data_IF_601428869580
#
_entry.id   IF_601428869580
#
_cell.length_a   1.000
_cell.length_b   1.000
_cell.length_c   1.000
_cell.angle_alpha   90.00
_cell.angle_beta   90.00
_cell.angle_gamma   90.00
#
_symmetry.space_group_name_H-M   'P 1'
#
loop_
_entity.id
_entity.type
_entity.pdbx_description
1 polymer ?
#
# COMPACT_ATOMS: atom_id res chain seq x y z
N UNK A 1 17.73 12.12 -15.43
CA UNK A 1 17.22 11.05 -14.61
C UNK A 1 16.02 12.09 -14.23
N UNK A 2 14.28 11.76 -14.36
CA UNK A 2 13.50 12.69 -14.24
C UNK A 2 12.86 12.12 -12.80
N UNK A 3 13.01 12.16 -11.60
CA UNK A 3 12.34 12.35 -10.49
C UNK A 3 10.77 12.34 -11.01
N UNK A 4 10.45 13.07 -11.28
CA UNK A 4 8.67 13.87 -11.59
C UNK A 4 8.58 13.56 -12.48
N UNK A 5 8.77 12.65 -13.56
CA UNK A 5 8.07 11.96 -14.66
C UNK A 5 6.28 11.67 -14.16
N UNK A 6 6.09 11.16 -13.09
CA UNK A 6 5.24 11.18 -11.92
C UNK A 6 5.51 11.87 -10.77
N UNK A 7 4.14 13.04 -10.53
CA UNK A 7 4.69 13.32 -8.97
C UNK A 7 4.92 12.46 -8.05
N UNK A 8 6.18 12.48 -7.07
CA UNK A 8 6.34 12.09 -5.78
C UNK A 8 5.36 12.06 -4.48
N UNK A 9 5.05 10.88 -4.13
CA UNK A 9 3.80 11.18 -3.18
C UNK A 9 4.24 10.65 -1.80
N UNK A 10 5.54 9.89 -1.64
CA UNK A 10 6.06 9.33 -0.46
C UNK A 10 7.71 8.99 -1.01
N UNK A 11 8.57 8.93 0.15
CA UNK A 11 9.72 8.12 0.18
C UNK A 11 10.41 7.33 0.88
N UNK A 12 11.20 6.18 1.22
CA UNK A 12 11.71 5.80 1.94
C UNK A 12 13.31 5.37 1.73
N UNK A 13 14.00 5.55 2.88
CA UNK A 13 15.22 5.67 2.89
C UNK A 13 15.86 4.49 3.42
N UNK A 14 16.71 3.73 2.95
CA UNK A 14 17.31 1.98 3.34
C UNK A 14 18.81 2.53 3.67
N UNK A 15 19.84 2.53 4.96
CA UNK A 15 21.14 2.24 4.76
C UNK A 15 21.57 0.98 5.35
N UNK A 16 22.62 0.18 5.20
CA UNK A 16 23.16 -0.64 5.50
C UNK A 16 22.81 -1.87 4.94
N UNK A 17 21.88 -2.21 3.82
CA UNK A 17 21.54 -3.15 2.74
C UNK A 17 22.50 -4.41 2.86
N UNK A 18 21.94 -5.41 2.00
CA UNK A 18 22.94 -6.58 1.89
C UNK A 18 23.48 -6.58 1.17
N UNK A 19 24.33 -6.86 0.84
CA UNK A 19 26.09 -6.40 -0.19
C UNK A 19 24.97 -6.90 -1.55
N UNK A 20 24.07 -8.34 -1.59
CA UNK A 20 23.75 -8.69 -3.04
C UNK A 20 22.17 -7.84 -3.55
N UNK A 21 21.69 -7.14 -2.23
CA UNK A 21 20.39 -6.14 -2.82
C UNK A 21 20.62 -5.43 -3.77
N UNK A 22 21.42 -4.79 -4.38
CA UNK A 22 21.69 -3.33 -5.15
C UNK A 22 21.93 -4.29 -6.56
N UNK A 23 22.80 -5.48 -6.51
CA UNK A 23 22.99 -6.28 -7.55
C UNK A 23 22.04 -6.77 -8.21
N UNK A 24 21.10 -7.43 -7.10
CA UNK A 24 19.59 -8.32 -7.40
C UNK A 24 18.93 -6.84 -8.05
N UNK A 25 18.71 -6.12 -7.82
CA UNK A 25 17.50 -4.58 -8.32
C UNK A 25 17.89 -4.19 -9.40
N UNK A 26 19.38 -4.53 -9.67
CA UNK A 26 19.89 -3.95 -10.97
C UNK A 26 19.93 -4.90 -12.14
N UNK A 27 20.08 -5.68 -11.77
CA UNK A 27 20.09 -7.20 -12.88
C UNK A 27 18.64 -7.33 -13.29
N UNK A 28 17.15 -7.27 -12.27
CA UNK A 28 16.11 -7.23 -12.96
C UNK A 28 15.75 -6.05 -13.66
N UNK A 29 16.05 -4.86 -13.06
CA UNK A 29 15.73 -3.85 -13.35
C UNK A 29 15.96 -3.40 -14.61
N UNK A 30 17.35 -3.39 -15.40
CA UNK A 30 18.14 -3.84 -16.90
C UNK A 30 17.04 -4.47 -17.60
N UNK A 31 16.61 -5.77 -17.31
CA UNK A 31 15.31 -6.19 -18.33
C UNK A 31 14.05 -5.74 -18.71
N UNK A 32 13.75 -5.04 -17.45
CA UNK A 32 11.97 -4.22 -17.61
C UNK A 32 12.20 -2.95 -18.13
N UNK A 33 13.78 -2.17 -17.96
CA UNK A 33 13.54 -0.67 -18.60
C UNK A 33 14.80 -1.07 -19.83
N UNK A 34 15.20 -2.02 -20.38
CA UNK A 34 15.81 -2.18 -21.59
C UNK A 34 14.73 -2.75 -22.86
N UNK A 35 13.29 -3.08 -22.67
CA UNK A 35 12.25 -3.33 -23.32
C UNK A 35 11.72 -1.93 -23.59
N UNK A 36 12.10 -1.18 -23.72
CA UNK A 36 11.23 0.08 -23.78
C UNK A 36 11.73 1.14 -24.44
N UNK A 37 13.55 1.16 -24.26
CA UNK A 37 14.01 2.25 -24.19
C UNK A 37 15.41 1.84 -25.71
N UNK A 38 14.85 2.87 -26.84
CA UNK A 38 15.69 3.07 -27.75
C UNK A 38 16.94 4.05 -27.34
N UNK A 39 17.42 3.70 -26.45
CA UNK A 39 18.56 4.46 -26.02
C UNK A 39 19.96 4.34 -26.96
N UNK A 40 20.94 5.04 -26.92
CA UNK A 40 21.94 4.91 -27.67
C UNK A 40 22.87 3.83 -26.68
N UNK A 41 23.53 3.03 -27.68
CA UNK A 41 24.92 2.21 -27.32
C UNK A 41 25.96 2.87 -26.82
N UNK A 42 26.34 3.85 -26.89
CA UNK A 42 27.51 5.13 -26.65
C UNK A 42 27.79 5.44 -25.49
N UNK A 43 28.73 5.26 -24.89
CA UNK A 43 29.29 5.57 -23.27
C UNK A 43 28.82 7.53 -23.40
N UNK A 44 28.42 7.62 -22.02
CA UNK A 44 28.06 8.85 -21.73
C UNK A 44 28.81 10.17 -22.53
N UNK A 45 28.60 10.81 -23.09
CA UNK A 45 29.46 11.64 -23.69
C UNK A 45 30.47 12.98 -22.61
N UNK A 46 29.83 13.27 -21.39
CA UNK A 46 30.17 14.14 -20.52
C UNK A 46 31.13 13.04 -19.40
N UNK A 47 32.00 13.23 -19.49
CA UNK A 47 33.14 12.35 -18.60
C UNK A 47 34.26 12.84 -18.00
N UNK A 48 33.65 14.12 -18.06
CA UNK A 48 35.01 15.14 -17.49
C UNK A 48 35.00 15.44 -15.76
N UNK A 49 36.10 15.74 -15.41
CA UNK A 49 36.71 16.00 -13.96
C UNK A 49 36.35 14.87 -13.31
N UNK A 50 37.18 14.83 -12.07
CA UNK A 50 37.99 13.69 -10.77
C UNK A 50 37.03 13.90 -9.79
N UNK A 51 36.21 13.20 -9.37
CA UNK A 51 35.65 13.32 -8.06
C UNK A 51 35.95 11.90 -7.14
N UNK A 52 36.87 12.52 -6.58
CA UNK A 52 37.44 11.09 -5.43
C UNK A 52 35.67 10.46 -4.50
N UNK A 53 35.55 9.08 -4.66
CA UNK A 53 34.08 8.50 -4.44
C UNK A 53 34.51 8.82 -2.56
N UNK A 54 33.13 9.43 -2.26
CA UNK A 54 33.14 9.14 -0.14
C UNK A 54 33.21 7.53 -0.65
N UNK A 55 34.26 6.71 -0.09
CA UNK A 55 33.80 5.59 -0.13
C UNK A 55 33.07 5.01 0.80
N UNK A 56 31.54 4.65 0.37
CA UNK A 56 30.53 4.38 1.15
C UNK A 56 30.62 3.03 1.41
N UNK A 57 31.09 2.62 2.63
CA UNK A 57 31.29 1.03 2.97
C UNK A 57 30.06 0.41 3.17
N UNK A 58 29.13 0.94 2.88
CA UNK A 58 27.36 -0.11 2.62
C UNK A 58 26.62 0.60 1.88
N UNK A 59 25.78 0.01 1.00
CA UNK A 59 24.28 0.00 0.54
C UNK A 59 23.74 0.43 0.66
N UNK A 60 23.07 2.03 0.51
CA UNK A 60 22.29 2.79 0.52
C UNK A 60 21.11 2.55 -0.54
N UNK A 61 19.39 3.19 -0.10
CA UNK A 61 18.73 2.82 -1.56
C UNK A 61 17.71 3.90 -1.02
N UNK A 62 17.60 4.25 -1.62
CA UNK A 62 16.15 5.03 -2.13
C UNK A 62 15.03 4.76 -2.75
N UNK A 63 13.91 4.98 -2.07
CA UNK A 63 12.31 4.52 -3.00
C UNK A 63 11.91 5.28 -2.99
N UNK A 64 11.62 5.90 -4.10
CA UNK A 64 9.95 7.20 -4.36
C UNK A 64 8.75 6.33 -4.91
N UNK A 65 7.95 6.64 -3.92
CA UNK A 65 6.38 6.64 -4.69
C UNK A 65 5.90 7.42 -5.39
N UNK A 66 5.07 7.13 -6.16
CA UNK A 66 4.07 8.26 -7.46
C UNK A 66 2.92 8.47 -7.09
N UNK A 67 2.44 9.09 -7.52
CA UNK A 67 0.70 8.93 -8.23
C UNK A 67 0.35 8.36 -9.08
N UNK A 68 1.32 7.91 -9.77
CA UNK A 68 0.98 7.33 -10.79
C UNK A 68 0.72 5.60 -10.26
N UNK A 69 1.12 5.21 -9.18
CA UNK A 69 1.06 4.23 -8.61
C UNK A 69 2.78 3.52 -9.27
N UNK A 70 3.33 4.15 -9.67
CA UNK A 70 4.90 3.31 -9.80
C UNK A 70 5.88 3.70 -8.62
N UNK A 71 6.53 2.75 -8.18
CA UNK A 71 7.64 3.38 -7.30
C UNK A 71 9.26 3.30 -8.55
N UNK A 72 10.09 3.27 -7.92
CA UNK A 72 11.62 4.00 -8.04
C UNK A 72 12.76 3.74 -7.04
N UNK A 73 13.17 2.67 -7.30
CA UNK A 73 14.32 2.14 -6.90
C UNK A 73 15.32 3.00 -7.23
N UNK A 74 16.17 3.42 -6.37
CA UNK A 74 17.60 3.95 -6.46
C UNK A 74 18.90 3.83 -5.30
N UNK A 75 20.10 3.85 -6.81
CA UNK A 75 21.44 3.76 -6.06
C UNK A 75 21.79 4.92 -5.09
N UNK A 76 21.81 5.17 -4.60
CA UNK A 76 22.23 6.59 -3.79
C UNK A 76 23.71 6.45 -3.03
N UNK A 77 24.41 5.35 -3.19
CA UNK A 77 25.69 4.90 -2.53
C UNK A 77 26.89 5.27 -2.58
N UNK A 78 26.76 6.35 -4.32
CA UNK A 78 28.11 6.68 -4.93
C UNK A 78 27.96 8.04 -4.95
N UNK A 79 27.34 9.11 -4.27
CA UNK A 79 27.35 10.50 -4.41
C UNK A 79 26.41 10.66 -5.70
N UNK A 80 25.73 10.00 -6.47
CA UNK A 80 24.37 9.93 -7.59
C UNK A 80 23.44 8.83 -7.23
N UNK A 81 22.87 9.37 -7.89
CA UNK A 81 21.01 8.73 -8.23
C UNK A 81 21.33 7.69 -9.10
N UNK A 82 21.48 6.61 -9.26
CA UNK A 82 20.95 6.03 -10.36
C UNK A 82 19.76 5.05 -10.11
N UNK A 83 19.26 4.44 -11.37
CA UNK A 83 17.73 3.51 -11.15
C UNK A 83 18.37 2.64 -11.25
N UNK A 84 17.31 1.95 -10.18
CA UNK A 84 17.91 0.00 -10.24
C UNK A 84 16.66 -0.68 -10.70
N UNK A 85 15.57 -0.32 -10.10
CA UNK A 85 14.46 -0.90 -10.62
C UNK A 85 13.23 -0.16 -10.39
N UNK A 86 12.30 -0.63 -11.40
CA UNK A 86 10.93 0.11 -11.47
C UNK A 86 9.56 -0.80 -11.49
N UNK A 87 9.26 -0.65 -10.29
CA UNK A 87 7.73 -1.45 -10.31
C UNK A 87 6.46 -0.57 -10.54
N UNK A 88 5.47 -1.01 -11.30
CA UNK A 88 3.94 -0.42 -11.35
C UNK A 88 2.88 -1.27 -10.78
N UNK A 89 2.45 -1.08 -9.85
CA UNK A 89 1.18 -1.64 -8.91
C UNK A 89 -0.05 -1.73 -9.89
N UNK A 90 0.12 -0.46 -10.97
CA UNK A 90 -1.26 -0.88 -11.96
C UNK A 90 -1.39 -1.80 -12.65
N UNK A 91 -0.39 -3.26 -12.75
CA UNK A 91 -0.61 -4.11 -13.32
C UNK A 91 -1.30 -4.89 -12.94
N UNK A 92 -1.77 -5.13 -11.31
CA UNK A 92 -2.36 -5.60 -10.23
C UNK A 92 -3.95 -5.73 -10.39
N UNK A 93 -4.48 -4.30 -10.67
CA UNK A 93 -5.67 -3.98 -10.63
C UNK A 93 -6.52 -3.96 -12.29
N UNK A 94 -7.37 -3.95 -12.63
CA UNK A 94 -8.39 -4.01 -13.60
C UNK A 94 -8.01 -2.36 -13.95
N UNK A 95 -8.26 -2.38 -15.48
CA UNK A 95 -8.33 -0.78 -15.82
C UNK A 95 -9.80 -0.68 -15.56
N UNK A 96 -9.98 1.07 -15.32
CA UNK A 96 -11.02 1.14 -14.69
C UNK A 96 -12.07 1.38 -16.04
N UNK A 97 -13.38 1.13 -16.39
CA UNK A 97 -14.08 1.59 -17.16
C UNK A 97 -14.50 2.57 -17.78
N UNK A 98 -14.18 3.65 -18.63
CA UNK A 98 -13.88 4.89 -18.62
C UNK A 98 -16.16 4.94 -18.72
N UNK A 99 -16.39 4.85 -17.84
CA UNK A 99 -18.18 5.50 -18.05
C UNK A 99 -17.97 6.57 -16.62
N UNK A 100 -18.35 8.20 -17.54
CA UNK A 100 -18.80 9.09 -16.54
C UNK A 100 -17.95 9.89 -16.30
N UNK A 101 -17.93 10.52 -17.56
CA UNK A 101 -17.54 12.26 -17.99
C UNK A 101 -17.72 13.00 -17.33
N UNK A 102 -17.85 13.06 -15.85
CA UNK A 102 -18.04 14.19 -14.92
C UNK A 102 -17.64 14.00 -13.90
N UNK A 103 -16.58 13.71 -13.24
CA UNK A 103 -15.49 13.39 -12.08
C UNK A 103 -14.32 15.03 -12.74
N UNK A 104 -14.33 15.10 -11.36
CA UNK A 104 -13.39 16.11 -11.50
C UNK A 104 -11.37 15.93 -11.77
N UNK A 105 -11.13 16.87 -12.86
CA UNK A 105 -9.67 15.99 -13.20
C UNK A 105 -8.52 16.27 -12.40
N UNK A 106 -9.12 16.46 -11.18
CA UNK A 106 -7.66 16.75 -9.79
C UNK A 106 -7.75 15.57 -8.86
N UNK A 107 -8.71 14.75 -8.87
CA UNK A 107 -8.98 14.02 -7.36
C UNK A 107 -9.29 12.13 -7.89
N UNK A 108 -8.89 11.55 -9.01
CA UNK A 108 -8.91 10.64 -9.25
C UNK A 108 -7.41 9.72 -9.87
N UNK A 109 -6.10 9.42 -8.73
CA UNK A 109 -4.96 9.05 -8.99
C UNK A 109 -5.64 7.68 -7.79
N UNK A 110 -6.41 6.94 -7.80
CA UNK A 110 -6.37 5.47 -6.78
C UNK A 110 -5.59 4.67 -6.67
N UNK A 111 -4.62 4.72 -7.53
CA UNK A 111 -3.19 3.89 -7.65
C UNK A 111 -1.67 4.48 -6.60
N UNK A 112 -1.85 6.29 -6.23
CA UNK A 112 -0.93 6.97 -5.63
C UNK A 112 -0.62 6.24 -4.45
N UNK A 113 0.88 6.21 -4.55
CA UNK A 113 1.54 5.33 -3.25
C UNK A 113 1.57 6.07 -2.25
N UNK A 114 0.97 5.98 -0.98
CA UNK A 114 1.27 6.65 0.28
C UNK A 114 2.23 5.83 1.35
N UNK A 115 1.82 4.94 1.48
CA UNK A 115 3.81 4.24 2.07
C UNK A 115 4.28 3.43 1.84
N UNK A 116 5.69 3.16 1.56
CA UNK A 116 6.23 2.10 1.38
C UNK A 116 7.36 1.66 2.86
N UNK A 117 7.37 0.28 2.51
CA UNK A 117 7.73 -0.35 3.79
C UNK A 117 8.64 -1.47 3.43
N UNK A 118 10.07 -1.57 2.93
CA UNK A 118 10.67 -2.84 2.68
C UNK A 118 11.94 -3.05 3.84
N UNK A 119 11.28 -4.43 3.76
CA UNK A 119 12.41 -5.51 4.81
C UNK A 119 13.72 -5.91 3.60
N UNK A 120 14.90 -4.98 3.93
CA UNK A 120 16.02 -5.69 2.93
C UNK A 120 16.52 -6.95 2.92
N UNK A 121 16.35 -7.48 4.61
CA UNK A 121 16.81 -8.61 4.44
C UNK A 121 16.00 -9.77 4.05
N UNK A 122 14.60 -10.01 3.33
CA UNK A 122 13.62 -10.86 3.58
C UNK A 122 13.06 -10.88 2.00
N UNK A 123 13.34 -8.99 1.37
CA UNK A 123 13.08 -8.53 0.56
C UNK A 123 11.71 -8.68 0.15
N UNK A 124 10.61 -8.56 1.07
CA UNK A 124 9.44 -8.35 1.27
C UNK A 124 9.46 -6.48 1.15
N UNK A 125 8.28 -5.91 0.30
CA UNK A 125 7.91 -4.86 -0.01
C UNK A 125 6.65 -4.82 0.32
N UNK A 126 6.00 -3.44 1.20
CA UNK A 126 5.22 -3.50 1.80
C UNK A 126 4.83 -2.29 0.88
N UNK A 127 3.48 -1.96 0.40
CA UNK A 127 2.95 -0.71 -0.27
C UNK A 127 1.48 -0.23 -0.07
N UNK A 128 1.28 1.01 0.65
CA UNK A 128 -0.04 1.35 0.33
C UNK A 128 -0.81 2.51 -0.47
N UNK A 129 -1.41 2.16 -0.58
CA UNK A 129 -2.44 3.44 -1.91
C UNK A 129 -2.79 4.29 -1.33
N UNK A 130 -3.75 4.67 -1.94
CA UNK A 130 -4.74 6.16 -1.73
C UNK A 130 -5.86 5.90 -1.58
N UNK A 131 -6.53 4.64 -2.08
CA UNK A 131 -7.87 3.90 -1.65
C UNK A 131 -7.98 3.11 -0.71
N UNK A 132 -6.83 2.44 0.55
CA UNK A 132 -6.71 1.90 1.19
C UNK A 132 -6.43 0.59 1.01
N UNK A 133 -5.78 0.85 -0.49
CA UNK A 133 -5.35 -0.86 -0.82
C UNK A 133 -3.73 -1.14 -0.23
N UNK A 134 -3.61 -2.20 0.61
CA UNK A 134 -2.15 -2.20 0.80
C UNK A 134 -1.55 -3.74 -0.04
N UNK A 135 -0.67 -3.57 -0.70
CA UNK A 135 0.14 -4.53 -1.48
C UNK A 135 1.30 -5.20 -0.72
N UNK A 136 1.46 -6.54 -1.22
CA UNK A 136 2.78 -7.02 -0.50
C UNK A 136 3.36 -7.61 -1.53
N UNK A 137 4.53 -7.73 -1.77
CA UNK A 137 5.59 -8.25 -3.11
C UNK A 137 6.57 -9.02 -2.27
N UNK A 138 7.00 -9.56 -2.72
CA UNK A 138 8.45 -10.82 -2.74
C UNK A 138 9.43 -10.57 -3.77
N UNK A 139 10.52 -10.15 -3.76
CA UNK A 139 11.42 -10.28 -4.63
C UNK A 139 11.92 -11.84 -5.20
N UNK A 140 11.62 -12.07 -6.72
CA UNK A 140 12.20 -13.13 -7.49
C UNK A 140 13.03 -12.77 -8.22
N UNK A 141 14.50 -13.35 -8.93
CA UNK A 141 14.78 -13.18 -9.70
C UNK A 141 14.38 -13.95 -11.39
N UNK A 142 13.22 -14.40 -11.07
CA UNK A 142 12.62 -15.39 -12.15
C UNK A 142 11.16 -15.11 -12.45
N UNK A 143 10.85 -15.52 -13.56
CA UNK A 143 9.62 -14.90 -14.14
C UNK A 143 8.47 -16.22 -13.48
N UNK A 144 7.47 -15.97 -12.96
CA UNK A 144 6.64 -16.61 -12.45
C UNK A 144 4.77 -16.84 -12.90
N UNK A 145 3.94 -17.68 -12.58
CA UNK A 145 2.97 -17.60 -12.87
C UNK A 145 2.05 -17.61 -11.83
N UNK A 146 1.16 -16.79 -10.99
CA UNK A 146 0.17 -17.20 -9.92
C UNK A 146 -0.72 -15.93 -9.67
N UNK A 147 -1.72 -16.37 -8.78
CA UNK A 147 -3.05 -16.09 -8.42
C UNK A 147 -2.71 -14.89 -7.76
N UNK A 148 -2.96 -13.64 -7.26
CA UNK A 148 -2.43 -12.80 -5.98
C UNK A 148 -3.73 -12.82 -5.26
N UNK A 149 -3.43 -12.97 -3.85
CA UNK A 149 -4.81 -13.16 -3.00
C UNK A 149 -5.22 -12.47 -2.51
N UNK A 150 -6.69 -11.94 -2.47
CA UNK A 150 -7.18 -10.67 -1.97
C UNK A 150 -7.86 -10.52 -0.47
N UNK A 151 -7.87 -9.71 0.53
CA UNK A 151 -8.83 -9.79 1.74
C UNK A 151 -9.24 -8.32 1.53
N UNK A 152 -10.72 -8.54 2.24
CA UNK A 152 -10.96 -7.59 2.41
C UNK A 152 -11.08 -7.33 3.80
N UNK A 153 -10.68 -6.08 4.51
CA UNK A 153 -11.02 -5.91 5.59
C UNK A 153 -11.60 -4.63 6.06
N UNK A 154 -12.39 -4.77 6.60
CA UNK A 154 -13.85 -3.70 7.26
C UNK A 154 -12.88 -3.47 8.04
N UNK A 155 -13.31 -1.71 8.06
CA UNK A 155 -12.47 -0.94 9.29
C UNK A 155 -14.27 -0.81 10.06
N UNK A 156 -14.44 -1.87 11.16
CA UNK A 156 -15.62 -0.99 12.37
C UNK A 156 -14.80 -0.23 13.47
N UNK A 157 -16.03 0.77 13.53
CA UNK A 157 -15.78 1.38 14.74
C UNK A 157 -16.80 0.74 15.73
N UNK A 158 -16.08 0.22 16.81
CA UNK A 158 -17.09 0.04 17.75
C UNK A 158 -17.00 1.27 18.96
N UNK A 159 -18.12 2.00 18.67
CA UNK A 159 -18.41 3.39 20.06
C UNK A 159 -17.93 3.01 21.21
N UNK A 160 -16.99 3.06 21.94
CA UNK A 160 -16.56 2.67 23.02
C UNK A 160 -17.65 3.84 24.24
N UNK A 161 -18.63 4.73 23.56
CA UNK A 161 -18.70 5.56 24.53
C UNK A 161 -19.64 5.09 25.62
N UNK A 162 -19.57 3.69 26.09
CA UNK A 162 -20.33 3.11 27.38
C UNK A 162 -19.39 2.50 28.33
N UNK A 163 -17.94 2.53 28.05
CA UNK A 163 -16.80 2.04 29.07
C UNK A 163 -16.21 3.03 30.10
N UNK A 164 -16.54 4.21 30.37
CA UNK A 164 -16.20 4.78 31.82
C UNK A 164 -15.54 3.92 32.62
N UNK A 165 -14.61 3.28 32.20
CA UNK A 165 -13.66 2.43 33.44
C UNK A 165 -12.69 1.24 33.29
N UNK A 166 -12.44 0.80 32.09
CA UNK A 166 -11.21 0.02 32.16
C UNK A 166 -10.05 0.29 31.44
N UNK A 167 -9.22 1.06 31.86
CA UNK A 167 -7.75 1.33 31.31
C UNK A 167 -7.47 0.21 31.40
N UNK A 168 -6.43 -0.57 30.59
CA UNK A 168 -5.73 -1.98 31.15
C UNK A 168 -4.65 -1.57 31.98
N UNK A 169 -4.73 -1.40 33.65
CA UNK A 169 -3.63 -1.27 34.42
C UNK A 169 -3.05 -2.83 34.19
N UNK A 170 -1.40 -2.80 34.42
CA UNK A 170 -0.50 -4.06 34.33
C UNK A 170 -0.23 -4.36 35.41
N UNK A 171 -1.37 -5.60 35.52
CA UNK A 171 -1.56 -5.99 36.82
C UNK A 171 -0.12 -6.76 37.25
N UNK A 172 0.98 -6.00 38.21
CA UNK A 172 1.75 -6.76 38.87
C UNK A 172 1.04 -7.34 39.72
N UNK A 173 1.35 -8.95 39.88
CA UNK A 173 0.95 -9.67 41.28
C UNK A 173 1.01 -9.38 42.95
N UNK A 174 -0.41 -9.09 43.25
CA UNK A 174 0.10 -9.89 45.12
C UNK A 174 -1.52 -10.00 45.52
N UNK A 175 -2.09 -11.32 45.74
CA UNK A 175 -2.29 -11.73 47.09
C UNK A 175 -3.47 -11.38 47.19
N UNK A 176 -4.62 -12.46 47.60
CA UNK A 176 -5.48 -12.99 48.62
C UNK A 176 -7.12 -12.65 47.71
N UNK A 177 -7.82 -13.77 47.97
CA UNK A 177 -8.87 -14.41 48.46
C UNK A 177 -10.29 -13.78 48.19
N UNK A 178 -11.14 -14.84 47.43
CA UNK A 178 -12.30 -15.22 48.16
C UNK A 178 -13.40 -14.54 48.01
N UNK A 179 -14.72 -14.45 47.74
CA UNK A 179 -15.80 -15.36 47.22
C UNK A 179 -16.43 -15.15 46.07
N UNK A 180 -18.08 -15.73 46.15
CA UNK A 180 -19.14 -16.46 45.54
C UNK A 180 -20.05 -16.09 45.00
N UNK A 181 -20.70 -16.09 44.18
CA UNK A 181 -22.17 -16.77 43.43
C UNK A 181 -22.62 -16.55 42.09
N UNK A 182 -23.18 -17.01 41.53
CA UNK A 182 -24.38 -17.50 41.37
C UNK A 182 -25.09 -16.09 40.11
N UNK A 183 -25.91 -17.00 38.96
CA UNK A 183 -26.72 -18.31 38.35
C UNK A 183 -27.35 -17.54 37.38
N UNK A 184 -27.47 -18.86 36.47
CA UNK A 184 -28.63 -18.50 35.13
C UNK A 184 -29.19 -17.49 34.27
N UNK A 185 -30.06 -17.79 32.73
CA UNK A 185 -29.71 -18.28 32.30
C UNK A 185 -30.69 -17.74 31.07
N UNK A 186 -29.99 -18.42 29.40
CA UNK A 186 -31.10 -18.55 28.34
C UNK A 186 -31.42 -17.01 27.83
N UNK A 187 -30.91 -16.51 26.50
CA UNK A 187 -31.65 -16.49 25.47
C UNK A 187 -31.07 -15.75 24.07
N UNK A 188 -31.38 -16.82 22.67
CA UNK A 188 -31.01 -16.44 21.50
C UNK A 188 -31.81 -15.16 21.16
N UNK A 189 -30.89 -14.17 20.34
CA UNK A 189 -31.79 -12.94 19.56
C UNK A 189 -30.88 -13.20 18.43
N UNK A 190 -31.80 -13.29 17.52
CA UNK A 190 -31.92 -12.78 16.18
C UNK A 190 -31.51 -11.33 16.11
N UNK A 191 -30.54 -10.56 15.80
CA UNK A 191 -31.09 -9.33 15.77
C UNK A 191 -30.30 -8.45 14.24
N UNK A 192 -31.62 -8.65 13.16
CA UNK A 192 -31.30 -7.99 12.03
C UNK A 192 -31.47 -6.48 12.48
N UNK A 193 -30.24 -5.73 12.30
CA UNK A 193 -30.15 -3.89 12.38
C UNK A 193 -31.00 -3.96 11.06
N UNK A 194 -32.25 -3.48 11.18
CA UNK A 194 -32.45 -2.36 10.05
C UNK A 194 -32.88 -0.84 11.25
N UNK A 195 -31.82 0.12 10.49
CA UNK A 195 -32.31 1.36 11.04
C UNK A 195 -31.24 2.51 10.68
N UNK A 196 -32.57 2.77 9.64
CA UNK A 196 -32.48 4.36 8.80
C UNK A 196 -33.26 5.09 9.73
N UNK A 197 -32.29 5.86 10.86
CA UNK A 197 -33.38 6.77 11.50
C UNK A 197 -32.48 7.91 12.01
N UNK A 198 -32.57 9.15 10.88
CA UNK A 198 -32.30 10.49 11.50
C UNK A 198 -32.60 11.00 9.83
N UNK A 199 -33.78 11.19 10.11
CA UNK A 199 -34.36 12.22 9.59
C UNK A 199 -35.45 13.12 10.29
N UNK A 200 -34.50 14.54 10.86
CA UNK A 200 -36.09 15.34 11.19
C UNK A 200 -35.31 16.71 11.40
N UNK A 201 -35.06 17.59 10.31
CA UNK A 201 -35.07 18.71 10.49
C UNK A 201 -35.59 19.28 9.10
N UNK A 202 -37.16 20.27 9.03
CA UNK A 202 -37.90 20.28 7.95
C UNK A 202 -37.44 21.88 7.15
N UNK A 203 -36.83 21.55 6.44
CA UNK A 203 -37.08 23.12 5.63
C UNK A 203 -36.96 22.46 4.06
N UNK A 204 -38.24 22.99 3.55
CA UNK A 204 -38.58 22.49 2.23
C UNK A 204 -37.36 23.17 0.98
N UNK A 205 -36.84 22.16 0.33
CA UNK A 205 -36.18 21.88 -0.99
C UNK A 205 -36.04 21.22 -2.46
N UNK A 206 -36.96 22.03 -3.05
CA UNK A 206 -37.51 21.07 -3.57
C UNK A 206 -36.09 20.66 -5.01
N UNK A 207 -35.68 19.54 -5.07
CA UNK A 207 -34.31 19.43 -5.75
C UNK A 207 -34.89 17.68 -5.96
N UNK A 208 -35.32 17.23 -7.40
CA UNK A 208 -35.37 15.94 -7.54
C UNK A 208 -34.63 14.54 -6.82
N UNK A 209 -34.78 13.68 -6.65
CA UNK A 209 -34.41 12.84 -5.98
C UNK A 209 -33.71 11.91 -6.73
N UNK A 210 -32.42 12.25 -7.71
CA UNK A 210 -31.54 11.50 -8.42
C UNK A 210 -29.78 11.95 -7.99
N UNK A 211 -29.91 13.01 -6.77
CA UNK A 211 -28.50 13.01 -6.20
C UNK A 211 -28.11 12.02 -5.16
N UNK A 212 -29.06 11.15 -4.77
CA UNK A 212 -28.25 10.60 -3.57
C UNK A 212 -28.19 9.33 -3.48
N UNK A 213 -28.32 8.89 -4.30
CA UNK A 213 -27.39 7.38 -4.68
C UNK A 213 -26.11 7.44 -5.78
N UNK A 214 -25.25 8.25 -5.46
CA UNK A 214 -23.95 8.18 -6.69
C UNK A 214 -22.93 8.47 -5.29
N UNK A 215 -22.72 7.99 -4.33
CA UNK A 215 -21.45 7.89 -3.76
C UNK A 215 -20.87 6.78 -4.40
N UNK A 216 -19.92 7.44 -5.19
CA UNK A 216 -18.53 6.60 -6.08
C UNK A 216 -18.38 5.36 -5.49
N UNK A 217 -18.38 4.91 -5.86
CA UNK A 217 -17.88 3.18 -5.20
C UNK A 217 -16.65 2.86 -6.71
N UNK A 218 -15.78 3.70 -6.09
CA UNK A 218 -14.21 3.82 -6.68
C UNK A 218 -13.40 2.90 -6.13
N UNK A 219 -14.20 1.56 -6.26
CA UNK A 219 -13.38 0.27 -5.27
C UNK A 219 -12.22 -0.12 -5.94
N UNK A 220 -10.98 -0.26 -6.11
CA UNK A 220 -10.28 -0.69 -7.15
C UNK A 220 -10.70 -2.29 -7.31
N UNK A 221 -10.48 -2.74 -8.41
CA UNK A 221 -11.09 -3.91 -8.08
C UNK A 221 -9.36 -4.61 -9.35
N UNK A 222 -9.17 -5.77 -8.40
CA UNK A 222 -8.19 -7.10 -8.56
C UNK A 222 -7.80 -7.45 -9.60
N UNK A 223 -7.22 -7.94 -10.44
CA UNK A 223 -7.28 -8.66 -11.79
C UNK A 223 -7.36 -10.15 -11.23
N UNK A 224 -8.51 -11.01 -11.59
CA UNK A 224 -8.89 -12.66 -11.23
C UNK A 224 -7.96 -13.33 -11.98
N UNK A 225 -7.70 -14.40 -11.14
CA UNK A 225 -6.98 -15.34 -11.72
C UNK A 225 -5.65 -15.44 -11.73
N UNK A 226 -5.04 -16.69 -12.25
CA UNK A 226 -3.10 -16.38 -12.56
C UNK A 226 -2.67 -15.51 -13.66
N UNK A 227 -1.92 -15.03 -12.89
CA UNK A 227 -0.93 -13.70 -13.64
C UNK A 227 0.21 -13.78 -14.10
N UNK A 228 1.00 -13.60 -14.98
CA UNK A 228 2.23 -13.76 -15.35
C UNK A 228 2.99 -12.71 -14.67
N UNK A 229 3.67 -12.80 -13.60
CA UNK A 229 4.47 -11.71 -13.04
C UNK A 229 6.34 -11.86 -13.57
N UNK A 230 6.87 -10.87 -14.07
CA UNK A 230 8.21 -11.04 -14.80
C UNK A 230 9.16 -10.97 -13.52
N UNK A 231 10.44 -10.71 -13.32
CA UNK A 231 11.37 -10.82 -12.24
C UNK A 231 11.21 -9.95 -11.89
N UNK A 232 11.44 -9.77 -10.35
CA UNK A 232 11.44 -8.57 -9.70
C UNK A 232 10.64 -8.40 -8.35
N UNK A 233 9.68 -7.46 -8.05
CA UNK A 233 8.91 -7.63 -6.64
C UNK A 233 7.63 -8.13 -7.68
N UNK A 234 7.29 -9.30 -7.55
CA UNK A 234 6.00 -10.12 -7.56
C UNK A 234 5.23 -10.23 -6.09
N UNK A 235 3.39 -9.54 -6.57
CA UNK A 235 2.65 -9.56 -5.54
C UNK A 235 1.98 -10.48 -5.30
N UNK A 236 1.85 -10.74 -3.92
CA UNK A 236 1.29 -12.11 -3.21
C UNK A 236 -0.07 -11.78 -2.38
N UNK A 237 -0.44 -10.25 -2.22
CA UNK A 237 -1.29 -10.35 -1.29
C UNK A 237 -1.50 -8.73 -1.73
N UNK A 238 -3.01 -8.74 -1.83
CA UNK A 238 -3.54 -7.25 -2.00
C UNK A 238 -4.77 -7.22 -0.86
N UNK A 239 -4.48 -6.05 -0.01
CA UNK A 239 -5.67 -6.01 1.15
C UNK A 239 -6.32 -4.88 0.89
N UNK A 240 -7.61 -4.50 0.41
CA UNK A 240 -8.59 -3.79 0.74
C UNK A 240 -9.12 -3.37 1.88
N UNK A 241 -9.19 -2.34 2.42
CA UNK A 241 -9.23 -1.91 3.38
C UNK A 241 -10.29 -0.91 3.16
N UNK A 242 -11.71 -1.01 3.85
CA UNK A 242 -12.87 -0.44 3.86
C UNK A 242 -13.14 0.29 4.96
N UNK A 243 -13.67 1.63 5.21
CA UNK A 243 -14.62 2.18 6.67
C UNK A 243 -15.65 1.53 6.45
N UNK A 244 -16.75 2.34 7.62
CA UNK A 244 -18.26 2.09 7.73
C UNK A 244 -18.87 2.73 6.15
N UNK A 245 -19.65 1.92 5.87
CA UNK A 245 -20.70 2.17 4.26
C UNK A 245 -19.24 1.91 3.13
N UNK A 246 -18.74 1.15 3.41
CA UNK A 246 -17.50 1.09 2.53
C UNK A 246 -16.95 2.15 2.01
N UNK A 247 -16.76 2.73 2.79
CA UNK A 247 -15.98 3.90 2.20
C UNK A 247 -14.56 3.76 2.56
N UNK A 248 -13.56 3.93 1.62
CA UNK A 248 -11.94 4.09 0.89
C UNK A 248 -11.48 4.71 2.62
N UNK A 249 -10.27 3.86 3.37
CA UNK A 249 -9.92 4.35 4.78
C UNK A 249 -8.63 5.05 3.75
N UNK A 250 -8.13 5.90 4.27
CA UNK A 250 -6.21 6.57 4.16
C UNK A 250 -5.37 4.92 5.25
N UNK A 251 -4.96 4.68 4.92
CA UNK A 251 -3.27 3.84 5.41
C UNK A 251 -2.62 5.03 5.63
N UNK A 252 -2.66 4.94 7.17
CA UNK A 252 -1.96 6.14 7.96
C UNK A 252 -0.29 5.52 8.72
N UNK A 253 -0.36 4.56 8.56
CA UNK A 253 0.94 3.63 8.83
C UNK A 253 1.29 2.34 8.23
N UNK A 254 2.23 1.74 8.37
CA UNK A 254 2.72 0.41 7.47
C UNK A 254 4.14 -0.02 8.17
N UNK A 255 3.80 -1.96 8.77
CA UNK A 255 5.10 -2.18 8.78
C UNK A 255 4.75 -3.46 8.45
N UNK A 256 6.09 -4.35 8.12
CA UNK A 256 5.97 -5.72 7.70
C UNK A 256 7.15 -6.78 9.07
N UNK A 257 6.82 -7.55 9.76
CA UNK A 257 7.64 -8.26 10.33
C UNK A 257 7.85 -9.76 9.55
N UNK A 258 9.01 -9.75 9.27
CA UNK A 258 9.16 -10.81 7.95
C UNK A 258 9.04 -12.12 8.94
N UNK A 259 10.07 -11.89 10.24
CA UNK A 259 10.09 -13.31 10.91
C UNK A 259 9.15 -14.10 11.53
N UNK A 260 8.22 -12.76 11.94
CA UNK A 260 6.56 -13.18 12.14
C UNK A 260 5.61 -13.69 10.51
N UNK A 261 5.79 -13.16 9.67
CA UNK A 261 5.04 -13.24 8.83
C UNK A 261 3.73 -12.51 8.76
N UNK A 262 3.86 -11.25 9.54
CA UNK A 262 3.22 -10.20 10.08
C UNK A 262 3.43 -9.24 8.66
#
# INVERSE_FOLDING_TARGET
MDLHESPVTCCTYLTDCPSDLVPAFYSVGRTTTSKKSCFSEREWPISGGEWSPASCSYSEIVITGHQDGSLKFWDSGAGTLQILYKLKTAKMFEKPRSHVAHSHPESDNPLAVHLIFLCSESRRLCVAGAMGQVMLFKFRKVESTSEVLVLEIPILYENFDDIYGTSPECDFLTGHQVQKAESSDSDKVMITCACCSFASSPLISRYPTSYLLQTAECSLKVRNGAQRKPPGFQSQLVCLTTGPNRRNVQVTSLCISSSYGL
#
